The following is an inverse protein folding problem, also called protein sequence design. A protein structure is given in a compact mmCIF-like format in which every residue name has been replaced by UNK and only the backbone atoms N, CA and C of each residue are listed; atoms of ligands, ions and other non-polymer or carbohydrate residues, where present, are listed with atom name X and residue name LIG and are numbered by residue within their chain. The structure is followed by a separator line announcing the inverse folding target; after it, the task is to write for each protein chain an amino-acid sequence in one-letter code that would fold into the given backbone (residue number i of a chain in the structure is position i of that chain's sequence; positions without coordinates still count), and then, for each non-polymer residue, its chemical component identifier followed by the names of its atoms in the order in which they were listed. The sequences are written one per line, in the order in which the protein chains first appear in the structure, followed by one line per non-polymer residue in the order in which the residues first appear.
data_IF_170849763924
#
_entry.id   IF_170849763924
#
_cell.length_a   1.000
_cell.length_b   1.000
_cell.length_c   1.000
_cell.angle_alpha   90.00
_cell.angle_beta   90.00
_cell.angle_gamma   90.00
#
_symmetry.space_group_name_H-M   'P 1'
#
loop_
_entity.id
_entity.type
_entity.pdbx_description
1 polymer ?
#
# COMPACT_ATOMS: atom_id res chain seq x y z
N UNK A 1 29.65 6.94 -4.37
CA UNK A 1 29.32 7.74 -3.85
C UNK A 1 27.91 8.52 -4.64
N UNK A 2 26.68 9.09 -4.35
CA UNK A 2 26.13 9.91 -5.36
C UNK A 2 26.76 11.04 -6.50
N UNK A 3 26.54 11.45 -7.35
CA UNK A 3 27.44 12.25 -7.92
C UNK A 3 27.10 14.18 -7.36
N UNK A 4 27.40 14.96 -6.94
CA UNK A 4 27.23 16.27 -6.34
C UNK A 4 26.54 17.39 -7.71
N UNK A 5 25.52 17.70 -6.80
CA UNK A 5 24.35 18.05 -7.53
C UNK A 5 24.29 19.34 -7.14
N UNK A 6 24.70 20.48 -7.57
CA UNK A 6 24.74 22.04 -7.20
C UNK A 6 23.32 22.39 -7.03
N UNK A 7 22.27 21.88 -7.95
CA UNK A 7 21.04 22.59 -8.07
C UNK A 7 20.01 21.38 -6.66
N UNK A 8 20.42 20.77 -6.05
CA UNK A 8 19.68 19.67 -5.28
C UNK A 8 20.57 19.86 -3.62
N UNK A 9 21.89 20.07 -3.60
CA UNK A 9 22.29 19.99 -2.09
C UNK A 9 23.30 21.05 -2.47
N UNK A 10 23.53 21.86 -1.03
CA UNK A 10 24.67 22.20 -1.01
C UNK A 10 25.88 21.51 -0.66
N UNK A 11 27.10 21.97 -0.94
CA UNK A 11 28.70 21.57 -1.01
C UNK A 11 29.14 20.75 0.01
N UNK A 12 28.64 21.46 1.46
CA UNK A 12 29.01 21.21 2.82
C UNK A 12 28.36 19.64 2.91
N UNK A 13 27.36 19.58 3.01
CA UNK A 13 26.03 18.74 3.23
C UNK A 13 26.73 17.68 2.42
N UNK A 14 27.31 17.52 1.36
CA UNK A 14 27.54 16.52 0.47
C UNK A 14 29.27 16.29 0.59
N UNK A 15 30.24 17.03 1.23
CA UNK A 15 31.26 16.81 1.63
C UNK A 15 31.32 15.93 2.91
N UNK A 16 30.03 16.03 4.08
CA UNK A 16 30.00 15.40 5.25
C UNK A 16 29.70 13.88 5.35
N UNK A 17 28.82 13.64 3.95
CA UNK A 17 28.43 12.48 2.94
C UNK A 17 29.40 11.91 2.56
N UNK A 18 30.21 12.69 2.46
CA UNK A 18 31.52 12.07 1.36
C UNK A 18 32.73 11.43 2.13
N UNK A 19 32.63 12.33 3.32
CA UNK A 19 33.89 11.41 4.46
C UNK A 19 33.04 10.68 5.25
N UNK A 20 31.89 10.24 5.57
CA UNK A 20 31.19 9.39 5.64
C UNK A 20 31.59 7.96 4.73
N UNK A 21 31.43 8.57 3.84
CA UNK A 21 31.95 6.80 2.60
C UNK A 21 32.92 6.90 2.85
N UNK A 22 34.11 7.15 2.79
CA UNK A 22 35.32 7.23 3.01
C UNK A 22 35.66 6.47 4.57
N UNK A 23 35.21 6.84 5.30
CA UNK A 23 35.15 6.54 7.10
C UNK A 23 34.16 5.13 6.56
N UNK A 24 33.50 4.80 6.49
CA UNK A 24 32.49 3.49 6.68
C UNK A 24 32.82 2.48 6.85
N UNK A 25 32.66 2.16 8.41
CA UNK A 25 33.16 0.15 8.67
C UNK A 25 31.68 -0.24 9.08
N UNK A 26 30.41 0.47 9.25
CA UNK A 26 28.94 -0.07 9.82
C UNK A 26 27.73 0.36 8.19
N UNK A 27 27.57 -0.84 8.72
CA UNK A 27 25.76 -0.53 7.86
C UNK A 27 25.14 0.64 7.72
N UNK A 28 25.54 1.35 8.66
CA UNK A 28 24.73 2.94 8.96
C UNK A 28 25.46 3.81 8.20
N UNK A 29 26.64 3.76 8.33
CA UNK A 29 27.26 5.00 7.80
C UNK A 29 27.77 4.83 6.24
N UNK A 30 27.70 3.12 5.51
CA UNK A 30 27.23 3.00 4.09
C UNK A 30 25.89 3.55 3.96
N UNK A 31 25.31 2.89 4.32
CA UNK A 31 23.46 3.86 4.36
C UNK A 31 23.46 4.98 4.28
N UNK A 32 23.97 6.07 5.14
CA UNK A 32 23.82 7.39 5.06
C UNK A 32 24.22 8.26 4.10
N UNK A 33 26.12 7.44 3.73
CA UNK A 33 26.70 7.53 2.49
C UNK A 33 26.39 7.32 0.92
N UNK A 34 25.08 6.98 0.67
CA UNK A 34 24.46 6.49 -0.39
C UNK A 34 23.10 7.27 -0.47
N UNK A 35 22.67 7.81 0.59
CA UNK A 35 21.23 8.73 1.00
C UNK A 35 21.46 9.84 0.06
N UNK A 36 20.54 10.12 -0.98
CA UNK A 36 20.56 11.16 -1.68
C UNK A 36 20.22 12.26 -1.17
N UNK A 37 20.31 13.70 -1.37
CA UNK A 37 20.53 14.68 -0.87
C UNK A 37 18.93 15.33 -0.12
N UNK A 38 17.51 15.17 -0.65
CA UNK A 38 16.60 15.32 -0.22
C UNK A 38 15.97 14.45 1.19
N UNK A 39 16.43 13.35 1.07
CA UNK A 39 16.25 12.09 2.03
C UNK A 39 17.59 12.11 3.26
N UNK A 40 18.67 12.90 3.22
CA UNK A 40 19.66 13.25 3.41
C UNK A 40 18.83 14.49 4.44
N UNK A 41 18.52 15.31 3.61
CA UNK A 41 18.53 16.55 4.47
C UNK A 41 16.89 16.76 5.35
N UNK A 42 15.97 15.75 4.98
CA UNK A 42 15.21 14.88 6.14
C UNK A 42 15.32 14.31 7.52
N UNK A 43 16.72 13.54 7.29
CA UNK A 43 17.29 12.18 8.17
C UNK A 43 17.47 13.51 9.50
N UNK A 44 18.30 14.67 8.90
CA UNK A 44 18.99 16.02 9.12
C UNK A 44 18.12 16.07 10.02
N UNK A 45 16.57 16.91 9.62
CA UNK A 45 15.36 16.98 10.29
C UNK A 45 14.90 16.53 11.88
N UNK A 46 14.36 15.05 11.06
CA UNK A 46 14.00 14.35 12.12
C UNK A 46 15.26 13.68 12.95
N UNK A 47 16.28 13.84 12.66
CA UNK A 47 17.11 13.03 14.02
C UNK A 47 18.22 14.14 14.30
N UNK A 48 18.47 14.66 15.56
CA UNK A 48 19.66 15.85 15.88
C UNK A 48 21.15 15.20 15.19
N UNK A 49 21.79 15.92 14.79
CA UNK A 49 22.93 14.88 14.24
C UNK A 49 23.79 14.31 15.00
N UNK A 50 24.04 15.09 16.66
CA UNK A 50 24.37 13.88 17.55
C UNK A 50 24.16 12.64 17.53
N UNK A 51 22.64 12.55 17.18
CA UNK A 51 22.19 10.94 17.54
C UNK A 51 22.26 10.30 16.23
N UNK A 52 22.99 10.48 14.90
CA UNK A 52 22.99 9.94 13.95
C UNK A 52 24.11 9.22 14.18
N UNK A 53 25.18 9.51 14.92
CA UNK A 53 26.68 8.72 15.16
C UNK A 53 26.20 7.11 15.67
N UNK A 54 25.47 7.21 16.77
CA UNK A 54 24.88 6.41 17.75
C UNK A 54 23.84 5.61 17.11
N UNK A 55 22.93 5.82 16.00
CA UNK A 55 21.72 5.27 15.65
C UNK A 55 21.86 3.69 15.23
N UNK A 56 21.89 2.74 15.71
CA UNK A 56 21.57 1.74 14.81
C UNK A 56 20.62 1.29 13.87
N UNK A 57 21.19 0.62 12.91
CA UNK A 57 20.70 0.35 11.36
C UNK A 57 19.11 -0.03 11.74
N UNK A 58 18.54 -1.03 12.45
CA UNK A 58 17.78 -1.09 13.18
C UNK A 58 16.58 0.28 13.21
N UNK A 59 16.89 1.07 14.35
CA UNK A 59 16.75 1.92 14.91
C UNK A 59 16.46 3.28 13.03
N UNK A 60 17.16 3.50 12.58
CA UNK A 60 17.21 3.89 11.08
C UNK A 60 16.28 3.55 10.06
N UNK A 61 16.22 2.27 9.79
CA UNK A 61 15.48 1.76 8.87
C UNK A 61 13.75 2.06 9.63
N UNK A 62 13.61 1.70 11.40
CA UNK A 62 12.40 2.07 11.73
C UNK A 62 12.02 3.72 11.62
N UNK A 63 12.95 4.71 11.98
CA UNK A 63 12.64 5.84 11.51
C UNK A 63 11.74 5.78 10.10
N UNK A 64 12.59 5.98 9.37
CA UNK A 64 12.34 5.74 7.80
C UNK A 64 10.96 5.18 7.61
N UNK A 65 10.72 3.80 7.93
CA UNK A 65 9.62 3.38 7.63
C UNK A 65 8.27 3.80 8.45
N UNK A 66 8.35 4.86 9.62
CA UNK A 66 7.42 5.49 10.10
C UNK A 66 7.29 7.06 9.35
N UNK A 67 8.11 7.04 8.80
CA UNK A 67 8.05 8.67 7.69
C UNK A 67 7.51 7.88 6.43
N UNK A 68 8.00 7.29 5.69
CA UNK A 68 7.33 6.81 4.19
C UNK A 68 6.41 6.28 4.00
N UNK A 69 6.02 5.21 5.14
CA UNK A 69 5.37 4.16 5.47
C UNK A 69 4.56 3.90 7.23
N UNK A 70 4.39 5.42 7.23
CA UNK A 70 3.42 5.45 8.69
C UNK A 70 2.75 4.63 8.46
N UNK A 71 2.07 3.92 10.38
CA UNK A 71 1.33 2.91 10.13
C UNK A 71 -0.23 3.77 9.77
N UNK A 72 -1.13 2.48 9.17
CA UNK A 72 -2.34 2.99 8.83
C UNK A 72 -3.00 3.09 9.73
N UNK A 73 -3.98 4.47 9.88
CA UNK A 73 -5.00 4.16 10.96
C UNK A 73 -6.05 3.16 10.52
N UNK A 74 -6.33 2.54 11.24
CA UNK A 74 -7.11 1.05 10.79
C UNK A 74 -8.75 1.47 10.95
N UNK A 75 -9.12 2.62 11.71
CA UNK A 75 -10.36 2.84 11.68
C UNK A 75 -10.81 3.55 10.16
N UNK A 76 -9.68 4.54 9.94
CA UNK A 76 -9.88 5.25 8.70
C UNK A 76 -9.66 4.34 7.42
N UNK A 77 -8.08 3.21 7.11
CA UNK A 77 -8.60 2.34 6.30
C UNK A 77 -10.16 1.66 6.00
N UNK A 78 -10.65 1.04 7.05
CA UNK A 78 -11.89 0.19 7.58
C UNK A 78 -13.13 1.21 6.88
N UNK A 79 -12.94 2.71 7.48
CA UNK A 79 -14.10 3.65 6.82
C UNK A 79 -14.13 3.31 4.94
N UNK A 80 -12.70 3.74 4.91
CA UNK A 80 -12.58 3.63 3.51
C UNK A 80 -13.23 2.29 2.51
N UNK A 81 -12.30 1.27 3.17
CA UNK A 81 -13.16 0.00 2.66
C UNK A 81 -14.50 0.00 2.68
N UNK A 82 -15.40 0.17 3.71
CA UNK A 82 -17.13 -0.20 3.75
C UNK A 82 -17.45 0.74 3.01
N UNK A 83 -17.22 2.25 2.46
CA UNK A 83 -17.54 3.42 1.70
C UNK A 83 -17.34 2.92 0.17
N UNK A 84 -16.13 2.02 -0.17
CA UNK A 84 -16.12 2.15 -1.28
C UNK A 84 -16.80 0.66 -2.12
N UNK A 85 -17.35 1.57 -3.42
CA UNK A 85 -18.26 0.44 -4.24
C UNK A 85 -17.59 0.38 -5.67
N UNK A 86 -18.25 -0.57 -6.32
CA UNK A 86 -18.14 -0.61 -8.06
C UNK A 86 -18.19 0.54 -8.64
N UNK A 87 -17.21 1.15 -9.22
CA UNK A 87 -17.51 2.56 -10.40
C UNK A 87 -18.30 2.19 -11.27
N UNK A 88 -19.34 3.08 -11.68
CA UNK A 88 -19.81 3.10 -12.78
C UNK A 88 -19.16 2.82 -14.02
N UNK A 89 -19.33 1.35 -15.03
CA UNK A 89 -18.60 1.03 -16.06
C UNK A 89 -17.08 0.40 -15.66
N UNK A 90 -16.95 0.15 -14.66
CA UNK A 90 -15.91 -0.40 -13.88
C UNK A 90 -15.99 -2.07 -14.32
N UNK A 91 -14.99 -2.89 -15.02
CA UNK A 91 -15.24 -4.37 -14.90
C UNK A 91 -15.44 -5.17 -13.44
N UNK A 92 -15.96 -6.13 -13.92
CA UNK A 92 -15.84 -7.26 -12.10
C UNK A 92 -14.40 -7.76 -12.08
N UNK A 93 -13.81 -7.59 -12.79
CA UNK A 93 -12.23 -8.29 -12.57
C UNK A 93 -11.17 -7.21 -12.30
N UNK A 94 -11.58 -6.03 -12.60
CA UNK A 94 -10.58 -4.71 -12.00
C UNK A 94 -11.71 -4.37 -10.68
N UNK A 95 -12.60 -4.71 -10.54
CA UNK A 95 -13.10 -4.47 -9.14
C UNK A 95 -12.95 -5.27 -8.18
N UNK A 96 -12.76 -7.03 -8.60
CA UNK A 96 -12.17 -7.62 -7.53
C UNK A 96 -10.73 -7.45 -7.85
N UNK A 97 -10.11 -7.07 -8.20
CA UNK A 97 -8.02 -6.85 -8.00
C UNK A 97 -8.35 -5.74 -6.72
N UNK A 98 -9.29 -4.86 -6.93
CA UNK A 98 -9.05 -3.66 -6.47
C UNK A 98 -9.52 -4.00 -5.17
N UNK A 99 -10.76 -4.64 -4.70
CA UNK A 99 -10.79 -5.08 -3.70
C UNK A 99 -10.08 -6.23 -3.03
N UNK A 100 -9.21 -7.06 -3.45
CA UNK A 100 -7.92 -7.59 -2.96
C UNK A 100 -6.90 -6.80 -2.57
N UNK A 101 -6.62 -5.80 -3.48
CA UNK A 101 -5.97 -5.08 -3.62
C UNK A 101 -5.70 -3.86 -1.78
N UNK A 102 -6.72 -3.21 -1.51
CA UNK A 102 -7.37 -2.18 -0.73
C UNK A 102 -7.57 -2.84 0.74
N UNK A 103 -7.89 -4.18 0.78
CA UNK A 103 -8.03 -5.40 2.32
C UNK A 103 -6.47 -5.60 2.98
N UNK A 104 -5.28 -4.93 2.10
CA UNK A 104 -3.73 -5.52 2.65
C UNK A 104 -3.45 -4.37 3.81
N UNK A 105 -4.14 -3.17 3.70
CA UNK A 105 -3.90 -2.17 4.65
C UNK A 105 -4.78 -2.41 5.58
N UNK A 106 -5.95 -2.78 5.52
CA UNK A 106 -7.21 -3.05 6.84
C UNK A 106 -6.53 -4.16 7.82
N UNK A 107 -6.00 -4.60 7.64
CA UNK A 107 -5.11 -5.64 9.14
C UNK A 107 -6.51 -6.87 9.58
N UNK A 108 -7.37 -7.02 8.23
CA UNK A 108 -8.83 -7.77 9.24
C UNK A 108 -8.36 -9.05 9.72
N UNK A 109 -7.58 -9.48 9.52
CA UNK A 109 -6.76 -10.66 10.15
C UNK A 109 -7.67 -12.25 9.50
N UNK A 110 -8.16 -12.87 10.92
CA UNK A 110 -9.20 -13.62 10.96
C UNK A 110 -10.52 -13.63 10.44
N UNK A 111 -10.88 -12.37 10.07
CA UNK A 111 -11.88 -11.57 9.56
C UNK A 111 -12.41 -11.69 7.88
N UNK A 112 -10.96 -11.70 7.43
CA UNK A 112 -10.59 -11.63 5.68
C UNK A 112 -11.22 -11.84 4.99
N UNK A 113 -12.02 -13.33 5.26
CA UNK A 113 -12.65 -13.98 4.17
C UNK A 113 -14.59 -13.03 3.75
N UNK A 114 -14.85 -13.29 5.56
CA UNK A 114 -15.89 -12.95 5.82
C UNK A 114 -16.19 -11.31 5.22
N UNK A 115 -15.12 -10.29 5.50
CA UNK A 115 -15.28 -9.58 5.20
C UNK A 115 -15.11 -9.09 3.36
N UNK A 116 -14.30 -9.68 3.24
CA UNK A 116 -14.15 -9.69 1.34
C UNK A 116 -15.65 -10.14 0.93
N UNK A 117 -16.18 -11.10 1.36
CA UNK A 117 -17.37 -11.58 1.26
C UNK A 117 -18.48 -10.56 1.40
N UNK A 118 -18.46 -9.67 2.41
CA UNK A 118 -19.73 -9.00 2.80
C UNK A 118 -19.91 -7.90 1.75
N UNK A 119 -18.35 -7.66 1.86
CA UNK A 119 -18.08 -5.92 0.97
C UNK A 119 -18.43 -6.38 -0.37
N UNK A 120 -17.98 -7.78 -1.14
CA UNK A 120 -18.25 -7.68 -2.44
C UNK A 120 -19.63 -7.89 -2.41
N UNK A 121 -20.67 -8.53 -1.61
CA UNK A 121 -22.19 -8.46 -1.96
C UNK A 121 -22.92 -7.34 -1.44
N UNK A 122 -22.14 -6.07 -0.91
CA UNK A 122 -22.91 -5.18 -0.46
C UNK A 122 -22.51 -3.92 -1.63
N UNK A 123 -21.30 -3.89 -2.42
CA UNK A 123 -20.96 -3.10 -3.03
C UNK A 123 -20.68 -3.36 -4.42
N UNK A 124 -21.09 -4.42 -4.90
CA UNK A 124 -21.31 -5.06 -6.64
C UNK A 124 -22.29 -4.15 -7.17
N UNK A 125 -21.84 -3.61 -8.33
CA UNK A 125 -22.64 -2.63 -9.06
C UNK A 125 -23.68 -3.53 -9.87
N UNK A 126 -24.86 -3.02 -9.70
CA UNK A 126 -25.89 -3.52 -10.65
C UNK A 126 -26.90 -5.29 -9.89
N UNK A 127 -28.25 -4.41 -10.45
CA UNK A 127 -29.17 -5.25 -9.60
C UNK A 127 -29.63 -6.86 -10.02
N UNK A 128 -28.81 -7.49 -10.77
CA UNK A 128 -28.74 -8.57 -11.07
C UNK A 128 -28.08 -9.50 -10.59
N UNK A 129 -26.82 -9.50 -9.96
CA UNK A 129 -26.03 -9.68 -8.63
C UNK A 129 -26.39 -10.83 -7.64
N UNK A 130 -27.19 -9.43 -6.85
CA UNK A 130 -27.91 -9.35 -5.50
C UNK A 130 -28.76 -10.86 -5.17
N UNK A 131 -29.64 -10.97 -6.50
CA UNK A 131 -31.00 -11.77 -6.13
C UNK A 131 -29.91 -13.21 -6.25
N UNK A 132 -29.28 -14.13 -7.13
CA UNK A 132 -27.81 -15.01 -7.04
C UNK A 132 -27.30 -15.21 -5.95
N UNK A 133 -26.27 -13.99 -5.35
CA UNK A 133 -25.86 -14.20 -4.44
C UNK A 133 -26.55 -14.36 -3.14
N UNK A 134 -27.89 -14.18 -2.48
CA UNK A 134 -28.78 -14.10 -1.55
C UNK A 134 -29.12 -15.09 -1.42
N UNK A 135 -29.14 -15.96 -2.47
CA UNK A 135 -29.74 -17.24 -2.83
C UNK A 135 -28.85 -18.42 -1.96
N UNK A 136 -27.48 -17.81 -2.34
CA UNK A 136 -26.63 -18.97 -1.91
C UNK A 136 -26.79 -19.21 -0.24
N UNK A 137 -26.46 -20.84 0.67
CA UNK A 137 -26.55 -20.25 1.70
C UNK A 137 -25.40 -20.35 2.53
N UNK A 138 -24.05 -21.08 1.56
CA UNK A 138 -22.76 -21.00 1.85
C UNK A 138 -21.87 -20.23 1.13
N UNK A 139 -22.25 -19.16 0.83
CA UNK A 139 -21.74 -18.40 0.13
C UNK A 139 -20.35 -17.66 0.93
N UNK A 140 -19.06 -17.92 -0.09
CA UNK A 140 -17.94 -17.76 0.15
C UNK A 140 -17.15 -16.57 -0.87
N UNK A 141 -16.91 -15.79 -0.81
CA UNK A 141 -16.34 -14.99 -1.22
C UNK A 141 -15.78 -15.21 -2.49
N UNK A 142 -14.73 -16.52 -2.79
CA UNK A 142 -14.67 -17.47 -4.12
C UNK A 142 -15.75 -17.57 -4.81
N UNK A 143 -16.75 -18.17 -4.25
CA UNK A 143 -18.08 -18.61 -4.81
C UNK A 143 -18.62 -17.32 -5.48
N UNK A 144 -19.36 -16.42 -4.57
CA UNK A 144 -19.25 -15.37 -5.25
C UNK A 144 -18.51 -14.41 -6.42
N UNK A 145 -17.61 -14.33 -6.37
CA UNK A 145 -17.19 -14.27 -7.60
C UNK A 145 -17.16 -14.90 -8.65
N UNK A 146 -17.09 -16.37 -8.19
CA UNK A 146 -17.42 -17.24 -9.81
C UNK A 146 -19.25 -16.88 -10.09
N UNK A 147 -19.98 -16.84 -9.01
CA UNK A 147 -21.44 -16.79 -9.74
C UNK A 147 -21.39 -15.44 -10.66
N UNK A 148 -20.90 -14.33 -9.83
CA UNK A 148 -21.23 -12.77 -10.59
C UNK A 148 -20.10 -12.81 -12.10
N UNK A 149 -19.33 -13.85 -12.07
CA UNK A 149 -18.33 -14.20 -13.68
C UNK A 149 -19.13 -14.35 -14.32
N UNK A 150 -19.63 -15.87 -13.83
CA UNK A 150 -20.71 -16.68 -14.49
C UNK A 150 -22.35 -15.87 -15.47
N UNK A 151 -22.70 -15.08 -14.01
CA UNK A 151 -24.15 -14.20 -15.03
C UNK A 151 -23.56 -13.16 -15.59
N UNK A 152 -22.45 -12.61 -15.94
CA UNK A 152 -21.81 -11.77 -17.03
C UNK A 152 -21.57 -12.53 -18.26
N UNK A 153 -21.25 -13.94 -18.28
CA UNK A 153 -21.16 -14.21 -19.64
C UNK A 153 -22.01 -14.23 -20.05
N UNK A 154 -23.21 -14.92 -19.62
CA UNK A 154 -24.55 -14.88 -19.95
C UNK A 154 -25.00 -14.04 -20.20
N UNK A 155 -25.07 -12.57 -19.93
CA UNK A 155 -25.66 -11.10 -20.30
C UNK A 155 -24.83 -10.68 -21.57
N UNK A 156 -23.82 -11.32 -21.73
CA UNK A 156 -22.92 -11.12 -23.45
C UNK A 156 -23.32 -11.75 -24.03
N UNK A 157 -23.43 -12.99 -23.94
CA UNK A 157 -24.08 -13.95 -25.11
C UNK A 157 -25.34 -13.50 -25.26
N UNK A 158 -26.43 -13.03 -24.64
CA UNK A 158 -27.36 -12.88 -25.12
C UNK A 158 -27.71 -11.50 -25.30
N UNK A 159 -27.00 -10.55 -25.33
CA UNK A 159 -26.56 -9.01 -25.82
C UNK A 159 -25.82 -9.27 -27.38
N UNK A 160 -25.07 -10.39 -27.70
CA UNK A 160 -24.80 -10.70 -29.09
C UNK A 160 -25.45 -11.40 -29.75
N UNK A 161 -26.66 -11.90 -29.43
CA UNK A 161 -27.40 -12.33 -30.48
C UNK A 161 -28.73 -10.88 -30.82
#
# INVERSE_FOLDING_TARGET
VPEFDESKEDLHSYLEQFEWWLAAKKRVDVFLAVLGPTVYGLLKSLIALVKLLDISYTQLTKTFSRHYKPKPILIAEHFHFYHWSQEEGETLANYVTALRHQVNTCEFGQFLDGTLQDQFVCSLSGENYHKWLLFEKDLTFKSACDIALALLLVQKDTREL
#
